data_IF_376946777699
#
_entry.id   IF_376946777699
#
_cell.length_a   1.000
_cell.length_b   1.000
_cell.length_c   1.000
_cell.angle_alpha   90.00
_cell.angle_beta   90.00
_cell.angle_gamma   90.00
#
_symmetry.space_group_name_H-M   'P 1'
#
loop_
_entity.id
_entity.type
_entity.pdbx_description
1 polymer ?
#
# COMPACT_ATOMS: atom_id res chain seq x y z
N UNK A 1 18.88 -16.17 -18.25
CA UNK A 1 19.68 -14.22 -18.58
C UNK A 1 18.50 -13.66 -18.58
N UNK A 2 17.38 -13.95 -19.04
CA UNK A 2 16.17 -13.04 -19.06
C UNK A 2 15.24 -12.91 -17.36
N UNK A 3 15.43 -13.66 -16.33
CA UNK A 3 14.89 -13.34 -15.07
C UNK A 3 15.63 -12.78 -14.28
N UNK A 4 17.43 -12.67 -14.82
CA UNK A 4 18.21 -11.27 -14.05
C UNK A 4 18.13 -9.95 -14.66
N UNK A 5 17.82 -9.90 -15.82
CA UNK A 5 17.54 -8.32 -16.56
C UNK A 5 16.48 -7.75 -16.31
N UNK A 6 15.07 -9.11 -15.70
CA UNK A 6 13.83 -8.26 -15.15
C UNK A 6 14.09 -8.26 -13.74
N UNK A 7 14.86 -8.57 -13.05
CA UNK A 7 15.09 -8.72 -11.11
C UNK A 7 16.14 -7.20 -11.48
N UNK A 8 17.10 -6.48 -12.46
CA UNK A 8 18.07 -5.53 -12.30
C UNK A 8 16.79 -4.79 -12.32
N UNK A 9 16.09 -4.39 -13.60
CA UNK A 9 15.15 -3.44 -13.86
C UNK A 9 14.29 -3.47 -12.72
N UNK A 10 13.40 -4.53 -12.12
CA UNK A 10 13.31 -4.01 -10.81
C UNK A 10 13.40 -3.43 -9.87
N UNK A 11 14.84 -3.92 -9.64
CA UNK A 11 15.26 -3.04 -8.56
C UNK A 11 16.30 -1.82 -8.53
N UNK A 12 15.91 -1.34 -9.59
CA UNK A 12 15.84 0.60 -9.99
C UNK A 12 14.69 0.92 -9.19
N UNK A 13 13.22 -0.04 -9.00
CA UNK A 13 12.45 0.94 -8.22
C UNK A 13 12.31 0.65 -7.15
N UNK A 14 13.03 -0.07 -6.64
CA UNK A 14 12.78 -0.90 -5.27
C UNK A 14 13.50 0.52 -4.50
N UNK A 15 12.73 1.04 -2.85
CA UNK A 15 13.76 1.85 -2.00
C UNK A 15 14.60 1.53 -1.58
N UNK A 16 15.60 2.52 -1.09
CA UNK A 16 16.55 2.37 -0.92
C UNK A 16 16.61 1.44 0.78
N UNK A 17 15.38 1.35 1.09
CA UNK A 17 15.56 0.58 2.48
C UNK A 17 15.48 -1.07 2.35
N UNK A 18 14.69 -1.49 0.99
CA UNK A 18 14.40 -2.85 0.21
C UNK A 18 15.48 -3.17 0.13
N UNK A 19 16.52 -2.24 -0.55
CA UNK A 19 17.84 -2.63 -1.10
C UNK A 19 18.75 -3.48 -0.22
N UNK A 20 18.61 -2.52 0.99
CA UNK A 20 19.23 -3.12 2.26
C UNK A 20 18.95 -3.86 3.07
N UNK A 21 17.70 -3.76 3.42
CA UNK A 21 17.24 -4.75 4.03
C UNK A 21 15.96 -5.63 3.44
N UNK A 22 15.97 -6.39 2.31
CA UNK A 22 15.12 -7.11 1.54
C UNK A 22 14.18 -7.90 2.62
N UNK A 23 14.33 -8.40 3.65
CA UNK A 23 13.70 -10.02 4.29
C UNK A 23 13.29 -8.80 5.73
N UNK A 24 11.84 -8.84 5.90
CA UNK A 24 11.62 -8.69 7.52
C UNK A 24 11.38 -9.42 8.19
N UNK A 25 11.56 -9.43 9.19
CA UNK A 25 11.44 -10.24 10.54
C UNK A 25 9.69 -10.28 10.45
N UNK A 26 9.54 -11.89 10.99
CA UNK A 26 8.41 -13.00 10.86
C UNK A 26 7.87 -11.65 11.72
N UNK A 27 6.57 -11.67 11.18
CA UNK A 27 5.15 -11.15 12.38
C UNK A 27 4.72 -11.93 13.30
N UNK A 28 4.95 -13.64 12.94
CA UNK A 28 4.85 -14.81 13.46
C UNK A 28 5.19 -14.81 14.62
N UNK A 29 4.63 -15.21 15.87
CA UNK A 29 4.98 -15.30 17.37
C UNK A 29 5.71 -16.61 17.17
N UNK A 30 6.90 -17.14 17.95
CA UNK A 30 7.85 -17.83 18.29
C UNK A 30 7.21 -19.44 17.92
N UNK A 31 5.81 -19.55 18.54
CA UNK A 31 5.37 -20.85 18.52
C UNK A 31 4.55 -20.86 17.13
N UNK A 32 3.91 -20.20 16.43
CA UNK A 32 3.30 -20.39 15.31
C UNK A 32 4.40 -20.52 14.39
N UNK A 33 5.83 -19.99 13.88
CA UNK A 33 7.14 -19.79 13.56
C UNK A 33 6.85 -21.48 13.35
N UNK A 34 7.28 -21.77 15.17
CA UNK A 34 7.33 -23.72 14.83
C UNK A 34 6.55 -24.25 13.77
N UNK A 35 5.17 -24.31 14.31
CA UNK A 35 4.07 -24.73 13.75
C UNK A 35 4.29 -24.66 12.12
N UNK A 36 4.37 -23.39 11.35
CA UNK A 36 4.96 -23.22 9.93
C UNK A 36 5.55 -23.83 9.74
N UNK A 37 7.23 -24.27 10.68
CA UNK A 37 8.33 -25.17 10.07
C UNK A 37 7.75 -26.75 10.42
N UNK A 38 7.34 -27.11 10.74
CA UNK A 38 6.90 -28.23 11.09
C UNK A 38 5.75 -28.97 9.98
N UNK A 39 4.67 -27.85 9.70
CA UNK A 39 3.57 -28.16 8.23
C UNK A 39 4.75 -27.94 7.04
N UNK A 40 5.47 -27.35 6.96
CA UNK A 40 6.46 -27.80 5.93
C UNK A 40 6.98 -28.47 5.59
N UNK A 41 7.29 -29.92 6.93
CA UNK A 41 7.80 -30.56 6.90
C UNK A 41 6.85 -32.45 6.22
N UNK A 42 5.43 -31.96 6.95
CA UNK A 42 4.87 -32.86 6.64
C UNK A 42 4.18 -32.96 5.55
N UNK A 43 4.23 -34.70 4.93
CA UNK A 43 3.73 -34.92 3.62
C UNK A 43 2.88 -34.29 3.32
N UNK A 44 2.66 -33.77 2.07
CA UNK A 44 1.46 -32.71 2.15
C UNK A 44 0.23 -34.00 1.16
N UNK A 45 -0.95 -33.98 1.66
CA UNK A 45 -1.95 -34.97 1.24
C UNK A 45 -2.72 -34.37 0.04
N UNK A 46 -2.77 -32.84 -0.02
CA UNK A 46 -3.71 -32.35 -0.89
C UNK A 46 -2.78 -31.68 -1.71
N UNK A 47 -3.16 -32.24 -3.26
CA UNK A 47 -2.58 -31.53 -4.59
C UNK A 47 -2.23 -29.88 -4.72
N UNK A 48 -2.96 -29.38 -3.50
CA UNK A 48 -2.55 -27.91 -3.50
C UNK A 48 -0.81 -27.82 -2.61
N UNK A 49 -0.89 -28.75 -1.80
CA UNK A 49 -0.15 -28.58 -0.83
C UNK A 49 1.07 -28.92 -1.47
N UNK A 50 0.89 -30.06 -2.26
CA UNK A 50 1.91 -30.73 -2.95
C UNK A 50 2.63 -29.94 -4.39
N UNK A 51 1.94 -28.76 -4.47
CA UNK A 51 2.57 -27.76 -5.61
C UNK A 51 2.46 -27.26 -4.87
N UNK A 52 2.49 -25.99 -3.63
CA UNK A 52 3.07 -25.34 -2.86
C UNK A 52 4.73 -25.73 -2.35
N UNK A 53 4.85 -27.40 -1.98
CA UNK A 53 6.58 -27.52 -2.06
C UNK A 53 7.15 -27.04 -2.82
N UNK A 54 6.87 -27.59 -3.99
CA UNK A 54 7.59 -26.86 -5.39
C UNK A 54 8.17 -25.47 -5.35
N UNK A 55 7.73 -24.46 -4.95
CA UNK A 55 7.64 -23.28 -4.43
C UNK A 55 7.86 -22.44 -3.05
N UNK A 56 8.11 -23.51 -2.35
CA UNK A 56 8.99 -23.13 -1.12
C UNK A 56 10.19 -22.25 -0.92
N UNK A 57 11.22 -22.53 -1.97
CA UNK A 57 12.53 -21.85 -2.26
C UNK A 57 11.97 -20.29 -2.81
N UNK A 58 11.13 -20.23 -2.89
CA UNK A 58 10.10 -18.50 -3.47
C UNK A 58 9.35 -17.78 -2.36
N UNK A 59 9.56 -18.85 -0.92
CA UNK A 59 8.76 -18.18 0.07
C UNK A 59 9.54 -16.42 0.22
N UNK A 60 10.87 -15.83 1.02
CA UNK A 60 11.13 -14.85 0.36
C UNK A 60 10.60 -13.80 -1.09
N UNK A 61 10.37 -14.33 -1.82
CA UNK A 61 10.19 -13.72 -3.01
C UNK A 61 8.95 -13.18 -2.89
N UNK A 62 7.64 -13.79 -2.28
CA UNK A 62 6.44 -14.16 -1.92
C UNK A 62 6.36 -13.15 -0.85
N UNK A 63 6.89 -13.23 -0.07
CA UNK A 63 7.11 -12.08 1.51
C UNK A 63 7.25 -10.66 0.68
N UNK A 64 8.26 -10.40 -0.03
CA UNK A 64 9.10 -9.38 -0.87
C UNK A 64 7.48 -8.90 -1.37
N UNK A 65 7.48 -9.75 -2.31
CA UNK A 65 6.05 -9.10 -3.74
C UNK A 65 4.39 -8.90 -2.83
N UNK A 66 4.24 -9.61 -1.39
CA UNK A 66 2.75 -9.50 -0.67
C UNK A 66 2.82 -8.08 0.10
N UNK A 67 4.46 -7.61 0.28
CA UNK A 67 4.46 -6.38 1.12
C UNK A 67 4.13 -5.67 0.37
N UNK A 68 4.82 -5.51 -1.18
CA UNK A 68 4.57 -4.22 -2.29
C UNK A 68 3.41 -4.13 -2.48
N UNK A 69 2.58 -5.43 -2.73
CA UNK A 69 1.18 -5.44 -2.83
C UNK A 69 0.19 -4.59 -2.15
N UNK A 70 0.62 -4.88 -0.54
CA UNK A 70 -0.33 -4.12 0.38
C UNK A 70 0.02 -2.57 0.43
N UNK A 71 1.70 -2.33 0.39
CA UNK A 71 1.65 -1.14 0.36
C UNK A 71 1.14 -0.35 -1.10
N UNK A 72 1.03 -1.15 -2.02
CA UNK A 72 0.41 -0.65 -2.96
C UNK A 72 -1.13 -0.10 -2.67
N UNK A 73 -1.58 -0.84 -2.24
CA UNK A 73 -3.30 -0.64 -2.15
C UNK A 73 -3.23 0.54 -0.78
N UNK A 74 -2.50 0.55 0.01
CA UNK A 74 -2.21 2.09 1.23
C UNK A 74 -2.10 3.05 0.45
N UNK A 75 -0.91 3.49 -0.57
CA UNK A 75 -0.85 4.65 -1.50
C UNK A 75 -1.97 5.06 -1.97
N UNK A 76 -3.07 3.86 -2.75
CA UNK A 76 -3.39 4.58 -3.56
C UNK A 76 -5.18 4.73 -2.40
N UNK A 77 -5.41 4.19 -1.35
CA UNK A 77 -6.12 4.79 -0.36
C UNK A 77 -6.14 5.91 -0.07
N UNK A 78 -4.45 6.53 0.46
CA UNK A 78 -3.89 7.32 0.75
C UNK A 78 -3.99 8.89 -0.12
N UNK A 79 -4.13 8.02 -1.56
CA UNK A 79 -3.99 9.34 -2.57
C UNK A 79 -5.65 9.83 -2.68
N UNK A 80 -6.90 8.51 -2.45
CA UNK A 80 -8.14 8.93 -2.95
C UNK A 80 -8.56 9.81 -1.41
N UNK A 81 -7.77 9.42 -0.32
CA UNK A 81 -7.92 10.52 0.90
C UNK A 81 -7.61 11.87 0.75
N UNK A 82 -6.54 11.93 0.50
CA UNK A 82 -5.80 13.51 -0.09
C UNK A 82 -6.46 13.93 -1.10
N UNK A 83 -6.70 13.50 -2.08
CA UNK A 83 -7.39 13.99 -3.32
C UNK A 83 -8.90 14.80 -2.75
N UNK A 84 -9.66 13.97 -1.86
CA UNK A 84 -11.34 14.78 -1.49
C UNK A 84 -10.74 15.64 -0.38
N UNK A 85 -9.56 15.03 0.42
CA UNK A 85 -9.16 16.90 1.16
C UNK A 85 -8.73 18.23 0.26
N UNK A 86 -8.40 17.39 -0.45
CA UNK A 86 -7.84 18.80 -1.40
C UNK A 86 -9.11 19.22 -1.97
N UNK A 87 -9.54 18.70 -2.56
CA UNK A 87 -10.90 19.11 -3.06
C UNK A 87 -12.04 19.77 -2.32
N UNK A 88 -12.17 19.24 -1.18
CA UNK A 88 -12.81 20.17 0.13
C UNK A 88 -12.25 21.06 0.55
N UNK A 89 -11.18 21.47 0.98
CA UNK A 89 -10.32 22.52 1.01
C UNK A 89 -10.15 23.67 -0.02
N UNK A 90 -10.27 23.29 -1.13
CA UNK A 90 -10.81 24.37 -2.77
C UNK A 90 -12.30 24.63 -2.70
N UNK A 91 -13.08 24.17 -2.55
CA UNK A 91 -14.49 24.32 -2.20
C UNK A 91 -14.54 25.33 -0.84
N UNK A 92 -13.97 25.06 0.67
CA UNK A 92 -13.80 25.82 1.40
C UNK A 92 -13.56 27.27 1.28
N UNK A 93 -12.58 27.39 0.42
CA UNK A 93 -11.84 28.74 -0.34
C UNK A 93 -12.33 29.42 -1.27
N UNK A 94 -13.25 29.03 -1.90
CA UNK A 94 -13.72 29.28 -2.85
C UNK A 94 -15.33 30.06 -2.23
N UNK A 95 -16.21 29.68 -1.05
CA UNK A 95 -16.74 30.26 -0.59
C UNK A 95 -16.19 31.57 0.29
N UNK A 96 -15.29 31.41 0.82
CA UNK A 96 -14.82 32.37 1.41
C UNK A 96 -14.70 33.47 0.75
N UNK A 97 -13.94 33.10 -0.25
CA UNK A 97 -13.39 34.50 -1.78
C UNK A 97 -15.15 35.06 -1.67
N UNK A 98 -15.86 34.01 -1.78
CA UNK A 98 -17.23 34.34 -2.28
C UNK A 98 -17.90 35.20 -1.23
N UNK A 99 -17.87 34.67 -0.21
CA UNK A 99 -18.34 35.49 1.05
C UNK A 99 -17.78 36.86 1.37
N UNK A 100 -16.16 37.02 0.80
CA UNK A 100 -15.68 38.56 0.78
C UNK A 100 -15.91 39.01 -0.40
N UNK A 101 -16.40 38.80 -1.04
CA UNK A 101 -16.59 39.52 -2.39
C UNK A 101 -18.00 40.03 -2.62
N UNK A 102 -18.47 39.14 -2.09
CA UNK A 102 -20.29 39.61 -1.78
C UNK A 102 -20.55 40.76 -0.78
N UNK A 103 -19.83 41.48 -0.34
CA UNK A 103 -19.62 42.44 0.70
C UNK A 103 -19.74 44.02 -0.21
N UNK A 104 -19.75 43.99 -1.10
CA UNK A 104 -19.88 45.16 -1.65
C UNK A 104 -21.64 44.63 -2.84
N UNK A 105 -21.98 43.46 -2.92
CA UNK A 105 -23.40 43.66 -3.92
C UNK A 105 -24.29 43.42 -2.34
N UNK A 106 -24.32 42.72 -1.62
CA UNK A 106 -24.90 42.53 0.11
C UNK A 106 -25.39 43.82 0.76
N UNK A 107 -24.50 44.82 0.07
CA UNK A 107 -25.29 45.97 1.02
C UNK A 107 -26.57 46.88 0.23
N UNK A 108 -26.85 46.01 -1.15
CA UNK A 108 -27.78 46.65 -1.97
C UNK A 108 -29.25 45.76 -2.20
N UNK A 109 -29.45 44.91 -1.17
CA UNK A 109 -30.31 44.29 -0.92
C UNK A 109 -31.05 43.77 1.00
N UNK A 110 -32.09 44.21 0.49
CA UNK A 110 -33.01 43.96 2.07
C UNK A 110 -32.41 42.61 3.06
N UNK A 111 -31.58 42.89 3.88
CA UNK A 111 -30.73 41.71 4.38
C UNK A 111 -31.89 41.68 6.00
N UNK A 112 -32.00 40.51 6.45
CA UNK A 112 -32.14 40.13 7.61
C UNK A 112 -31.68 40.73 9.21
N UNK A 113 -30.96 41.33 9.07
CA UNK A 113 -30.03 42.17 10.08
C UNK A 113 -30.17 43.48 10.01
#
# INVERSE_FOLDING_TARGET
QRILRLAEMCRRLETEEEKVLPFYSSSLAEGEQRDAQRALVETPTEPLAQAVQDYVGLERFWQRFNKVKLEEQVLERERVALSQRNGHLRELLRQYLAGISVSQEVLGQPNPL
#
